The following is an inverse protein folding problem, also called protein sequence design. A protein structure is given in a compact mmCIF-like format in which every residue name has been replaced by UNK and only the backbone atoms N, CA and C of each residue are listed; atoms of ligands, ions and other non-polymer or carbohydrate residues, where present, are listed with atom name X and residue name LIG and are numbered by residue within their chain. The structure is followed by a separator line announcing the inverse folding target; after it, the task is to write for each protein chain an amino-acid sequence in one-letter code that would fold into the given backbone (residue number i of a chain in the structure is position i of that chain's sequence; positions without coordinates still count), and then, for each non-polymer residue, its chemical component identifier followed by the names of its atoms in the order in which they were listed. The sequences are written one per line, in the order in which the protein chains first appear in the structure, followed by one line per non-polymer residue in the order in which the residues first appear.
data_IF_359960955810
#
_entry.id   IF_359960955810
#
_cell.length_a   1.000
_cell.length_b   1.000
_cell.length_c   1.000
_cell.angle_alpha   90.00
_cell.angle_beta   90.00
_cell.angle_gamma   90.00
#
_symmetry.space_group_name_H-M   'P 1'
#
loop_
_entity.id
_entity.type
_entity.pdbx_description
1 polymer ?
#
# COMPACT_ATOMS: atom_id res chain seq x y z
N UNK A 1 -45.17 -40.06 1.15
CA UNK A 1 -44.18 -40.91 1.41
C UNK A 1 -43.24 -39.98 1.07
N UNK A 2 -42.08 -39.14 1.40
CA UNK A 2 -41.26 -38.99 0.57
C UNK A 2 -39.99 -38.98 1.68
N UNK A 3 -38.76 -39.99 1.55
CA UNK A 3 -37.96 -40.69 2.31
C UNK A 3 -36.80 -39.29 2.38
N UNK A 4 -36.53 -39.10 3.45
CA UNK A 4 -35.28 -37.50 3.55
C UNK A 4 -34.01 -38.47 3.74
N UNK A 5 -32.65 -38.02 3.46
CA UNK A 5 -31.83 -39.23 3.48
C UNK A 5 -30.85 -38.23 4.56
N UNK A 6 -30.31 -39.23 5.02
CA UNK A 6 -29.95 -39.04 6.53
C UNK A 6 -28.39 -38.35 6.09
N UNK A 7 -27.97 -37.05 6.95
CA UNK A 7 -26.69 -37.20 6.99
C UNK A 7 -25.36 -37.44 7.70
N UNK A 8 -24.32 -37.37 6.78
CA UNK A 8 -22.90 -37.98 7.60
C UNK A 8 -23.11 -37.26 8.75
N UNK A 9 -22.81 -38.06 9.54
CA UNK A 9 -22.48 -37.45 11.19
C UNK A 9 -20.59 -37.55 11.27
N UNK A 10 -20.16 -36.32 11.92
CA UNK A 10 -18.83 -36.09 12.19
C UNK A 10 -17.39 -37.03 11.95
N UNK A 11 -18.22 -37.96 12.94
CA UNK A 11 -17.47 -39.78 13.50
C UNK A 11 -17.30 -40.20 12.44
N UNK A 12 -17.67 -40.71 10.91
CA UNK A 12 -17.50 -41.55 10.22
C UNK A 12 -16.49 -41.04 9.27
N UNK A 13 -15.76 -39.68 9.32
CA UNK A 13 -15.02 -38.83 8.17
C UNK A 13 -13.43 -39.62 8.78
N UNK A 14 -13.87 -39.67 10.29
CA UNK A 14 -12.20 -40.19 11.12
C UNK A 14 -11.55 -41.40 10.56
N UNK A 15 -12.29 -42.43 10.59
CA UNK A 15 -12.21 -44.20 10.40
C UNK A 15 -11.84 -44.46 8.82
N UNK A 16 -11.67 -43.91 7.51
CA UNK A 16 -11.09 -44.10 6.51
C UNK A 16 -9.35 -43.72 6.10
N UNK A 17 -8.84 -43.34 7.24
CA UNK A 17 -7.17 -43.06 6.91
C UNK A 17 -6.22 -44.47 7.48
N UNK A 18 -6.30 -45.62 6.78
CA UNK A 18 -5.31 -46.53 7.07
C UNK A 18 -5.35 -47.71 6.03
N UNK A 19 -4.77 -47.94 5.34
CA UNK A 19 -4.47 -49.10 3.88
C UNK A 19 -3.99 -48.68 3.12
N UNK A 20 -2.61 -48.72 2.30
CA UNK A 20 -2.05 -48.81 1.46
C UNK A 20 -0.34 -48.16 1.26
N UNK A 21 0.47 -48.99 1.75
CA UNK A 21 1.54 -49.30 1.39
C UNK A 21 1.58 -50.80 1.28
N UNK A 22 2.11 -51.31 -0.16
CA UNK A 22 3.02 -52.16 -0.74
C UNK A 22 3.43 -52.35 -1.84
N UNK A 23 4.14 -52.16 -2.47
CA UNK A 23 5.05 -52.71 -4.00
C UNK A 23 5.11 -51.91 -4.83
N UNK A 24 6.68 -51.54 -5.41
CA UNK A 24 7.31 -52.78 -5.96
C UNK A 24 8.92 -51.95 -6.54
N UNK A 25 9.82 -52.69 -5.39
CA UNK A 25 11.21 -52.42 -6.04
C UNK A 25 11.46 -53.29 -7.36
N UNK A 26 12.06 -53.48 -8.32
CA UNK A 26 12.80 -53.78 -9.07
C UNK A 26 13.23 -52.62 -10.28
N UNK A 27 14.78 -52.73 -10.51
CA UNK A 27 15.06 -52.38 -12.13
C UNK A 27 16.69 -51.47 -11.61
N UNK A 28 17.72 -52.24 -11.69
CA UNK A 28 19.25 -51.74 -11.70
C UNK A 28 20.15 -51.25 -12.63
N UNK A 29 21.23 -50.87 -12.56
CA UNK A 29 21.98 -50.53 -13.66
C UNK A 29 22.06 -49.75 -14.70
N UNK A 30 22.97 -48.73 -14.60
CA UNK A 30 23.46 -48.45 -16.50
C UNK A 30 24.39 -46.99 -15.56
N UNK A 31 25.41 -47.21 -15.24
CA UNK A 31 26.43 -46.46 -14.94
C UNK A 31 26.54 -45.77 -16.27
N UNK A 32 26.46 -44.41 -16.00
CA UNK A 32 27.82 -43.34 -17.32
C UNK A 32 27.26 -41.92 -16.65
N UNK A 33 28.45 -41.39 -15.71
CA UNK A 33 28.86 -40.14 -15.46
C UNK A 33 28.84 -39.39 -16.32
N UNK A 34 27.52 -38.41 -16.58
CA UNK A 34 27.65 -37.17 -17.65
C UNK A 34 27.73 -36.05 -16.27
N UNK A 35 28.88 -35.22 -16.52
CA UNK A 35 29.19 -34.65 -16.00
C UNK A 35 27.86 -33.24 -15.43
N UNK A 36 28.32 -32.86 -14.19
CA UNK A 36 27.20 -31.73 -13.55
C UNK A 36 27.62 -30.41 -14.44
N UNK A 37 26.82 -30.22 -15.30
CA UNK A 37 26.84 -29.11 -15.50
C UNK A 37 26.26 -28.26 -13.93
N UNK A 38 27.26 -26.92 -13.28
CA UNK A 38 25.91 -25.94 -13.11
C UNK A 38 25.33 -25.76 -13.41
N UNK A 39 23.51 -26.04 -13.54
CA UNK A 39 22.57 -25.53 -13.70
C UNK A 39 22.33 -23.90 -12.46
N UNK A 40 22.90 -22.84 -12.72
CA UNK A 40 22.01 -21.54 -12.20
C UNK A 40 20.64 -22.18 -12.13
N UNK A 41 20.41 -22.84 -10.88
CA UNK A 41 18.87 -22.64 -11.06
C UNK A 41 18.24 -20.98 -10.52
N UNK A 42 17.60 -20.85 -11.78
CA UNK A 42 16.00 -20.04 -11.26
C UNK A 42 15.39 -19.90 -10.37
N UNK A 43 16.03 -18.54 -9.22
CA UNK A 43 15.14 -19.30 -8.41
C UNK A 43 13.76 -19.32 -8.53
N UNK A 44 13.37 -19.97 -7.43
CA UNK A 44 11.98 -20.96 -7.15
C UNK A 44 10.75 -20.00 -7.74
N UNK A 45 9.94 -19.60 -8.42
CA UNK A 45 9.10 -18.69 -8.44
C UNK A 45 8.13 -18.65 -6.76
N UNK A 46 8.26 -17.28 -6.69
CA UNK A 46 7.43 -17.51 -5.16
C UNK A 46 8.29 -17.37 -4.25
N UNK A 47 9.64 -17.18 -4.10
CA UNK A 47 10.31 -17.37 -3.50
C UNK A 47 11.29 -15.70 -2.82
N UNK A 48 10.82 -14.78 -3.46
CA UNK A 48 11.92 -13.66 -3.60
C UNK A 48 11.46 -12.89 -2.15
N UNK A 49 12.34 -12.15 -1.52
CA UNK A 49 11.96 -11.95 -0.28
C UNK A 49 12.68 -10.24 -0.50
N UNK A 50 11.76 -9.47 0.21
CA UNK A 50 12.56 -7.78 0.97
C UNK A 50 12.71 -8.05 2.60
N UNK A 51 13.68 -7.46 2.54
CA UNK A 51 14.41 -7.23 3.96
C UNK A 51 13.92 -6.71 4.70
N UNK A 52 13.76 -7.10 6.07
CA UNK A 52 12.73 -6.93 7.22
C UNK A 52 13.74 -5.83 7.81
N UNK A 53 15.01 -6.08 7.87
CA UNK A 53 15.15 -5.14 8.59
C UNK A 53 16.27 -3.81 7.72
N UNK A 54 16.48 -2.87 8.40
CA UNK A 54 16.94 -1.73 7.54
C UNK A 54 16.69 -0.63 8.40
N UNK A 55 17.27 0.64 7.70
CA UNK A 55 16.74 1.98 8.63
C UNK A 55 15.34 2.55 8.60
N UNK A 56 14.88 2.27 7.48
CA UNK A 56 13.35 2.55 7.23
C UNK A 56 12.54 1.11 6.77
N UNK A 57 11.43 1.37 7.20
CA UNK A 57 10.71 0.21 6.88
C UNK A 57 10.45 -0.45 5.40
N UNK A 58 10.56 -1.88 5.00
CA UNK A 58 10.09 -1.84 3.88
C UNK A 58 8.80 -1.82 3.44
N UNK A 59 8.11 -1.79 1.88
CA UNK A 59 6.90 -1.04 1.64
C UNK A 59 6.68 0.04 1.30
N UNK A 60 7.63 1.19 1.74
CA UNK A 60 7.51 2.58 1.15
C UNK A 60 8.37 2.74 0.22
N UNK A 61 9.83 2.27 0.20
CA UNK A 61 10.04 2.99 -1.65
C UNK A 61 10.43 1.52 -1.92
N UNK A 62 10.12 0.34 -1.11
CA UNK A 62 10.16 -0.88 -2.60
C UNK A 62 9.79 -0.56 -3.67
N UNK A 63 9.90 -1.27 -4.66
CA UNK A 63 9.01 -1.49 -5.75
C UNK A 63 7.82 -1.86 -5.49
N UNK A 64 6.86 -1.29 -5.96
CA UNK A 64 5.17 -1.76 -5.86
C UNK A 64 5.10 -3.23 -6.12
N UNK A 65 4.79 -4.18 -5.10
CA UNK A 65 4.01 -5.40 -5.72
C UNK A 65 2.46 -5.39 -6.03
N UNK A 66 1.71 -6.44 -6.87
CA UNK A 66 0.78 -6.57 -7.48
C UNK A 66 -0.25 -6.58 -6.76
N UNK A 67 -0.33 -6.69 -5.59
CA UNK A 67 -1.50 -6.87 -4.69
C UNK A 67 -1.20 -6.31 -3.12
N UNK A 68 -1.98 -5.83 -2.67
CA UNK A 68 -1.91 -4.52 -1.71
C UNK A 68 -3.15 -4.40 -0.03
N UNK A 69 -2.78 -4.60 0.98
CA UNK A 69 -4.29 -4.69 1.96
C UNK A 69 -3.52 -3.81 2.70
N UNK A 70 -4.86 -2.66 3.00
CA UNK A 70 -4.67 -2.05 4.07
C UNK A 70 -5.64 -2.26 5.74
N UNK A 71 -4.86 -2.20 6.28
CA UNK A 71 -6.01 -2.63 7.37
C UNK A 71 -5.44 -1.79 8.69
N UNK A 72 -6.53 -0.94 8.90
CA UNK A 72 -6.67 -0.23 10.29
C UNK A 72 -7.43 -0.34 11.47
N UNK A 73 -6.78 -0.04 12.57
CA UNK A 73 -7.35 -1.02 13.63
C UNK A 73 -7.85 0.33 14.68
N UNK A 74 -8.68 0.07 15.28
CA UNK A 74 -8.59 0.88 16.88
C UNK A 74 -7.89 0.08 17.91
N UNK A 75 -7.18 0.92 19.10
CA UNK A 75 -6.60 0.32 20.35
C UNK A 75 -8.40 0.17 20.96
N UNK A 76 -8.19 -0.95 21.94
CA UNK A 76 -8.65 -1.39 22.92
C UNK A 76 -8.80 -0.28 23.86
N UNK A 77 -9.71 -0.82 24.95
CA UNK A 77 -9.73 0.08 26.03
C UNK A 77 -8.68 -0.27 26.85
N UNK A 78 -8.12 0.72 27.82
CA UNK A 78 -6.79 0.27 28.92
C UNK A 78 -5.77 -0.19 27.90
N UNK A 79 -5.63 0.24 27.02
CA UNK A 79 -3.91 -0.09 25.98
C UNK A 79 -3.09 0.59 26.29
N UNK A 80 -1.99 0.32 26.98
CA UNK A 80 -1.20 1.43 27.75
C UNK A 80 0.32 1.23 26.70
N UNK A 81 1.11 1.92 27.11
CA UNK A 81 2.62 1.78 26.46
C UNK A 81 3.42 0.21 26.42
N UNK A 82 2.89 -0.22 27.46
CA UNK A 82 3.38 -1.86 27.87
C UNK A 82 2.73 -2.95 26.74
N UNK A 83 1.65 -2.90 26.71
CA UNK A 83 0.19 -3.29 26.04
C UNK A 83 0.90 -3.12 24.77
N UNK A 84 1.31 -2.08 23.95
CA UNK A 84 1.30 -1.61 22.28
C UNK A 84 2.52 -2.27 22.50
N UNK A 85 3.96 -1.97 23.10
CA UNK A 85 5.16 -2.35 22.86
C UNK A 85 5.23 -3.81 22.95
N UNK A 86 4.23 -4.77 23.83
CA UNK A 86 4.11 -5.77 23.59
C UNK A 86 3.57 -6.39 22.43
N UNK A 87 2.50 -5.73 21.46
CA UNK A 87 2.09 -5.84 20.25
C UNK A 87 2.86 -5.88 19.43
N UNK A 88 3.98 -4.48 18.94
CA UNK A 88 4.90 -4.05 17.95
C UNK A 88 6.14 -5.53 18.24
N UNK A 89 6.29 -5.58 19.42
CA UNK A 89 7.33 -6.85 19.49
C UNK A 89 6.72 -8.01 19.35
N UNK A 90 5.50 -8.42 19.19
CA UNK A 90 5.14 -9.76 18.51
C UNK A 90 4.71 -9.47 17.01
N UNK A 91 4.41 -8.42 16.34
CA UNK A 91 4.66 -8.16 15.06
C UNK A 91 5.72 -8.21 14.63
N UNK A 92 7.04 -7.72 15.19
CA UNK A 92 8.32 -7.60 14.50
C UNK A 92 8.53 -9.25 14.73
N UNK A 93 8.59 -10.64 15.56
CA UNK A 93 8.85 -11.33 14.85
C UNK A 93 8.22 -11.87 14.02
N UNK A 94 6.93 -11.81 13.39
CA UNK A 94 6.24 -12.18 12.93
C UNK A 94 6.57 -11.44 11.48
N UNK A 95 6.27 -10.62 11.21
CA UNK A 95 6.31 -9.67 10.07
C UNK A 95 7.87 -10.36 9.53
N UNK A 96 8.92 -10.09 10.52
CA UNK A 96 10.90 -11.08 9.91
C UNK A 96 10.50 -12.16 9.58
N UNK A 97 9.50 -13.15 10.34
CA UNK A 97 9.37 -14.88 9.89
C UNK A 97 8.65 -14.60 8.70
N UNK A 98 7.53 -13.85 8.49
CA UNK A 98 6.66 -14.06 6.95
C UNK A 98 7.78 -13.15 6.24
N UNK A 99 8.22 -12.40 6.01
CA UNK A 99 8.84 -11.62 4.52
C UNK A 99 10.01 -12.28 4.16
N UNK A 100 10.74 -13.51 5.35
CA UNK A 100 11.87 -14.96 4.71
C UNK A 100 11.09 -15.54 4.53
N UNK A 101 10.14 -16.09 4.16
CA UNK A 101 9.23 -17.27 3.68
C UNK A 101 9.27 -18.52 5.21
N UNK A 102 9.40 -17.73 6.03
CA UNK A 102 9.11 -18.64 7.39
C UNK A 102 7.60 -17.84 7.90
N UNK A 103 7.28 -19.27 8.72
CA UNK A 103 5.63 -18.91 9.56
C UNK A 103 6.21 -18.42 11.13
N UNK A 104 5.33 -17.60 11.22
CA UNK A 104 4.96 -16.93 12.40
C UNK A 104 4.87 -17.98 13.48
N UNK A 105 5.12 -17.49 14.83
CA UNK A 105 5.30 -17.81 16.07
C UNK A 105 4.20 -18.67 16.17
N UNK A 106 3.09 -18.74 16.19
CA UNK A 106 1.80 -18.55 16.19
C UNK A 106 0.68 -19.32 15.36
N UNK A 107 1.37 -19.45 14.00
CA UNK A 107 1.04 -19.90 12.51
C UNK A 107 0.63 -21.61 12.50
N UNK A 108 -1.20 -21.68 12.12
CA UNK A 108 -1.93 -22.66 11.89
C UNK A 108 -1.84 -23.36 10.91
N UNK A 109 -1.19 -22.50 9.54
CA UNK A 109 -1.23 -23.02 8.36
C UNK A 109 0.48 -22.42 8.49
N UNK A 110 1.70 -23.04 7.89
CA UNK A 110 2.85 -22.80 7.76
C UNK A 110 3.18 -22.56 6.43
N UNK A 111 2.69 -23.32 5.85
CA UNK A 111 2.87 -23.89 4.51
C UNK A 111 2.56 -22.30 3.49
N UNK A 112 1.33 -21.32 4.00
CA UNK A 112 1.13 -20.23 3.30
C UNK A 112 2.35 -19.35 3.68
N UNK A 113 3.22 -19.43 4.71
CA UNK A 113 4.12 -18.44 4.37
C UNK A 113 5.43 -19.02 4.05
N UNK A 114 5.83 -20.06 3.25
CA UNK A 114 6.88 -20.66 2.44
C UNK A 114 7.54 -19.85 1.03
N UNK A 115 6.24 -18.86 0.67
CA UNK A 115 6.38 -18.16 -0.53
C UNK A 115 5.96 -16.77 -0.15
N UNK A 116 7.21 -16.29 -0.08
CA UNK A 116 6.46 -14.45 0.75
C UNK A 116 6.48 -13.75 -0.64
N UNK A 117 6.79 -14.35 -2.19
CA UNK A 117 6.43 -13.35 -2.94
C UNK A 117 6.40 -11.95 -2.77
N UNK A 118 8.36 -11.17 -2.76
CA UNK A 118 8.27 -10.08 -2.41
C UNK A 118 7.03 -9.60 -0.95
N UNK A 119 7.05 -10.34 0.09
CA UNK A 119 6.02 -9.43 0.71
C UNK A 119 7.03 -8.22 1.55
N UNK A 120 5.71 -7.54 2.19
CA UNK A 120 6.29 -6.51 3.07
C UNK A 120 5.24 -6.03 3.57
N UNK A 121 5.80 -5.93 4.85
CA UNK A 121 4.17 -5.26 6.24
C UNK A 121 5.04 -3.60 6.49
N UNK A 122 4.40 -3.18 6.54
CA UNK A 122 4.79 -1.18 7.00
C UNK A 122 3.46 -1.17 7.85
N UNK A 123 4.34 -0.71 9.26
CA UNK A 123 3.54 -0.54 10.69
C UNK A 123 3.36 0.49 10.46
N UNK A 124 2.08 1.59 10.85
CA UNK A 124 1.73 2.62 11.04
C UNK A 124 0.94 3.27 12.09
N UNK A 125 1.24 4.50 12.74
CA UNK A 125 0.96 4.70 14.49
C UNK A 125 -0.22 6.27 14.12
N UNK A 126 -1.36 6.36 14.21
CA UNK A 126 -2.21 7.02 14.53
C UNK A 126 -1.70 7.65 15.54
N UNK A 127 -2.55 8.57 16.12
CA UNK A 127 -2.44 9.95 16.96
C UNK A 127 -2.45 9.00 18.26
N UNK A 128 -3.91 8.48 18.87
CA UNK A 128 -4.05 7.71 20.16
C UNK A 128 -2.76 7.02 20.11
N UNK A 129 -2.21 5.88 19.51
CA UNK A 129 -1.26 5.06 19.69
C UNK A 129 0.06 5.37 20.24
N UNK A 130 0.18 6.71 19.69
CA UNK A 130 1.10 7.71 19.64
C UNK A 130 1.27 8.39 21.39
N UNK A 131 0.44 8.79 21.76
CA UNK A 131 -0.37 9.06 23.06
C UNK A 131 -0.35 7.70 24.17
N UNK A 132 -0.74 6.68 23.10
CA UNK A 132 -0.98 5.53 24.43
C UNK A 132 0.34 5.16 24.56
N UNK A 133 1.55 5.39 23.90
CA UNK A 133 2.92 5.18 24.04
C UNK A 133 3.29 6.50 24.83
N UNK A 134 3.08 7.57 25.59
CA UNK A 134 3.47 8.45 26.11
C UNK A 134 4.37 9.25 25.30
N UNK A 135 4.55 9.06 23.93
CA UNK A 135 5.50 9.94 23.03
C UNK A 135 4.69 11.42 22.75
N UNK A 136 5.04 12.08 22.08
CA UNK A 136 5.19 13.34 21.95
C UNK A 136 4.22 13.09 20.18
N UNK A 137 2.95 13.27 20.20
CA UNK A 137 2.04 13.33 19.05
C UNK A 137 2.22 14.74 18.31
N UNK A 138 2.78 14.69 17.09
CA UNK A 138 3.09 15.90 16.12
C UNK A 138 1.53 17.07 15.65
N UNK A 139 1.54 17.73 15.82
CA UNK A 139 0.52 18.41 15.34
C UNK A 139 -0.33 17.67 13.77
N UNK A 140 0.39 17.61 13.04
CA UNK A 140 -0.06 17.28 11.42
C UNK A 140 -0.61 15.76 11.75
N UNK A 141 -0.17 14.76 13.20
CA UNK A 141 -0.96 13.59 13.19
C UNK A 141 -2.14 13.48 13.53
N UNK A 142 -3.04 13.61 13.02
CA UNK A 142 -4.81 13.41 12.70
C UNK A 142 -5.33 13.67 12.16
N UNK A 143 -6.49 13.65 11.98
CA UNK A 143 -7.26 13.82 10.34
C UNK A 143 -6.95 15.64 9.44
N UNK A 144 -6.78 15.19 8.40
CA UNK A 144 -6.42 16.12 7.57
C UNK A 144 -8.03 17.16 7.65
N UNK A 145 -7.41 18.26 7.20
CA UNK A 145 -8.29 19.49 7.02
C UNK A 145 -9.37 19.51 5.86
N UNK A 146 -10.80 19.32 6.22
CA UNK A 146 -11.92 19.31 5.33
C UNK A 146 -11.48 20.13 3.96
N UNK A 147 -11.96 18.98 2.91
CA UNK A 147 -11.51 19.35 0.95
C UNK A 147 -12.74 19.84 0.50
N UNK A 148 -12.91 20.82 -0.17
CA UNK A 148 -14.32 20.62 -0.56
C UNK A 148 -14.87 19.79 -1.50
N UNK A 149 -14.44 18.84 -1.91
CA UNK A 149 -14.32 17.35 -3.18
C UNK A 149 -14.33 15.99 -1.81
N UNK A 150 -14.63 16.48 -0.57
CA UNK A 150 -14.37 15.30 0.36
C UNK A 150 -15.51 14.86 0.42
N UNK A 151 -16.07 13.74 0.64
CA UNK A 151 -17.69 12.92 0.81
C UNK A 151 -17.10 11.72 1.87
N UNK A 152 -15.80 12.10 3.10
CA UNK A 152 -15.73 10.94 3.83
C UNK A 152 -16.87 10.26 4.99
N UNK A 153 -16.42 9.20 4.40
CA UNK A 153 -17.31 8.28 5.29
C UNK A 153 -16.42 7.65 6.65
N UNK A 154 -17.03 7.63 7.93
CA UNK A 154 -16.37 7.10 8.99
C UNK A 154 -16.39 5.62 9.23
N UNK A 155 -16.55 4.75 8.52
CA UNK A 155 -16.16 3.60 7.89
C UNK A 155 -14.84 3.25 6.80
N UNK A 156 -14.56 4.07 6.60
CA UNK A 156 -13.14 4.31 5.34
C UNK A 156 -12.12 4.93 5.96
N UNK A 157 -11.93 6.08 7.12
CA UNK A 157 -11.11 7.21 7.58
C UNK A 157 -11.52 6.91 9.40
N UNK A 158 -9.61 7.37 9.52
CA UNK A 158 -9.26 7.24 10.94
C UNK A 158 -8.39 6.21 10.97
N UNK A 159 -8.01 5.78 12.09
CA UNK A 159 -8.07 4.25 13.01
C UNK A 159 -6.15 4.88 14.21
N UNK A 160 -6.25 4.04 14.71
CA UNK A 160 -5.18 4.25 15.41
C UNK A 160 -3.53 3.65 15.12
N UNK A 161 -4.16 2.18 14.44
CA UNK A 161 -2.47 1.54 14.11
C UNK A 161 -2.96 0.81 12.63
N UNK A 162 -1.82 0.92 12.27
CA UNK A 162 -2.14 0.61 10.38
C UNK A 162 -1.17 -0.47 10.17
N UNK A 163 -1.47 -1.41 9.20
CA UNK A 163 -0.57 -2.73 8.59
C UNK A 163 -0.93 -2.29 7.14
N UNK A 164 0.32 -1.45 6.50
CA UNK A 164 0.13 -1.98 4.92
C UNK A 164 0.77 -3.59 4.76
N UNK A 165 0.01 -4.07 3.82
CA UNK A 165 0.56 -5.82 3.70
C UNK A 165 0.22 -5.80 2.46
N UNK A 166 1.67 -5.73 1.47
CA UNK A 166 1.61 -6.06 0.02
C UNK A 166 2.79 -7.10 -0.47
N UNK A 167 2.18 -8.07 -1.57
CA UNK A 167 3.01 -9.12 -1.70
C UNK A 167 2.82 -9.39 -3.71
N UNK A 168 3.73 -9.85 -4.24
CA UNK A 168 2.97 -10.13 -5.40
C UNK A 168 1.83 -11.37 -5.86
N UNK A 169 1.86 -12.30 -4.74
CA UNK A 169 1.13 -12.93 -4.57
C UNK A 169 -0.52 -12.50 -3.11
N UNK A 170 -1.68 -12.73 -4.10
CA UNK A 170 -2.70 -12.23 -3.21
C UNK A 170 -3.15 -13.40 -1.88
N UNK A 171 -2.67 -14.47 -2.33
CA UNK A 171 -2.76 -15.84 -0.71
C UNK A 171 -2.20 -15.40 0.61
N UNK A 172 -0.85 -15.11 0.04
CA UNK A 172 0.63 -14.29 0.85
C UNK A 172 -0.24 -13.23 1.30
N UNK A 173 -0.65 -12.33 0.64
CA UNK A 173 -1.26 -11.09 1.63
C UNK A 173 -1.96 -11.38 2.42
N UNK A 174 -3.18 -12.53 2.19
CA UNK A 174 -4.43 -12.67 3.01
C UNK A 174 -4.35 -13.24 4.20
N UNK A 175 -2.80 -14.20 4.06
CA UNK A 175 -2.24 -15.21 5.03
C UNK A 175 -1.80 -13.86 6.35
N UNK A 176 -0.82 -13.21 5.91
CA UNK A 176 -0.13 -12.11 6.60
C UNK A 176 -1.60 -11.30 7.09
N UNK A 177 -2.10 -11.00 6.38
CA UNK A 177 -3.21 -9.84 7.43
C UNK A 177 -3.84 -10.75 8.58
N UNK A 178 -4.18 -12.13 7.98
CA UNK A 178 -4.88 -12.56 8.69
C UNK A 178 -4.38 -13.17 10.09
N UNK A 179 -3.31 -13.59 9.94
CA UNK A 179 -2.55 -14.15 11.25
C UNK A 179 -1.90 -12.67 11.96
N UNK A 180 -1.46 -11.68 11.58
CA UNK A 180 -1.15 -10.72 12.48
C UNK A 180 -2.54 -9.92 13.03
N UNK A 181 -3.61 -10.17 12.34
CA UNK A 181 -4.80 -9.26 13.05
C UNK A 181 -4.98 -10.46 14.16
N UNK A 182 -5.14 -11.46 13.95
CA UNK A 182 -5.86 -12.70 14.63
C UNK A 182 -4.41 -12.37 16.16
N UNK A 183 -3.42 -11.96 15.88
CA UNK A 183 -2.65 -11.82 17.15
C UNK A 183 -2.64 -10.66 18.14
N UNK A 184 -2.88 -9.53 17.41
CA UNK A 184 -3.25 -8.10 17.70
C UNK A 184 -4.55 -8.15 18.57
N UNK A 185 -5.36 -8.97 18.42
CA UNK A 185 -6.29 -8.98 18.89
C UNK A 185 -6.92 -8.71 20.57
N UNK A 186 -5.87 -8.87 21.26
CA UNK A 186 -6.29 -8.29 22.29
C UNK A 186 -5.56 -6.66 22.58
N UNK A 187 -5.28 -6.25 22.05
CA UNK A 187 -4.99 -4.89 21.84
C UNK A 187 -5.39 -4.39 20.53
N UNK A 188 -5.65 -4.15 19.74
CA UNK A 188 -6.98 -3.64 18.87
C UNK A 188 -7.92 -4.19 18.45
N UNK A 189 -8.70 -3.65 17.57
CA UNK A 189 -10.13 -4.30 17.28
C UNK A 189 -10.08 -3.03 15.43
N UNK A 190 -10.43 -4.20 14.47
CA UNK A 190 -10.37 -3.57 13.18
C UNK A 190 -11.32 -3.14 13.18
N UNK A 191 -10.63 -1.58 12.34
CA UNK A 191 -11.40 -0.62 12.31
C UNK A 191 -12.26 -0.78 10.19
N UNK A 192 -11.04 -1.21 9.72
CA UNK A 192 -11.31 -0.51 8.41
C UNK A 192 -10.27 -1.61 7.71
N UNK A 193 -10.76 -2.50 6.38
CA UNK A 193 -9.60 -3.16 5.60
C UNK A 193 -10.13 -2.60 4.39
N UNK A 194 -9.31 -2.13 3.65
CA UNK A 194 -9.21 -1.84 2.03
C UNK A 194 -8.17 -3.05 1.57
N UNK A 195 -8.35 -3.75 0.28
CA UNK A 195 -7.74 -4.47 -0.31
C UNK A 195 -7.74 -3.83 -1.78
N UNK A 196 -6.61 -4.12 -2.36
CA UNK A 196 -6.03 -3.52 -3.92
C UNK A 196 -4.94 -3.84 -4.43
N UNK A 197 -5.32 -4.16 -5.88
CA UNK A 197 -4.57 -4.27 -6.53
C UNK A 197 -3.58 -3.30 -7.98
N UNK A 198 -2.64 -4.22 -8.24
CA UNK A 198 -2.34 -2.81 -9.80
C UNK A 198 -1.63 -4.10 -10.35
N UNK A 199 -1.87 -3.42 -11.84
CA UNK A 199 -1.13 -4.06 -13.04
C UNK A 199 0.57 -4.63 -12.58
N UNK A 200 1.05 -5.95 -13.29
CA UNK A 200 2.38 -5.93 -12.87
C UNK A 200 3.56 -5.15 -13.88
N UNK A 201 4.08 -4.59 -13.16
CA UNK A 201 5.41 -3.78 -13.82
C UNK A 201 6.34 -4.38 -14.59
N UNK A 202 5.59 -4.47 -16.00
CA UNK A 202 6.98 -5.42 -17.00
C UNK A 202 7.13 -4.32 -18.06
N UNK A 203 8.44 -4.56 -18.70
CA UNK A 203 8.60 -3.20 -19.75
C UNK A 203 8.04 -2.92 -20.73
N UNK A 204 6.92 -3.52 -20.96
CA UNK A 204 5.79 -3.17 -21.91
C UNK A 204 4.63 -2.74 -21.69
N UNK A 205 3.97 -3.02 -20.36
CA UNK A 205 2.76 -2.62 -19.53
C UNK A 205 3.59 -1.37 -18.72
N UNK A 206 2.94 -0.33 -18.49
CA UNK A 206 2.62 1.36 -17.70
C UNK A 206 1.46 0.73 -16.37
N UNK A 207 1.89 0.89 -15.04
CA UNK A 207 0.85 0.58 -14.29
C UNK A 207 -0.27 1.98 -14.74
N UNK A 208 -1.65 1.63 -14.51
CA UNK A 208 -2.70 2.25 -14.87
C UNK A 208 -3.85 2.16 -13.71
N UNK A 209 -4.58 3.16 -13.42
CA UNK A 209 -6.01 3.16 -12.50
C UNK A 209 -6.75 3.04 -13.32
N UNK A 210 -7.82 2.62 -12.71
CA UNK A 210 -9.35 2.46 -13.17
C UNK A 210 -9.95 3.00 -14.33
N UNK A 211 -9.30 4.28 -14.56
CA UNK A 211 -9.70 5.34 -15.31
C UNK A 211 -8.91 5.22 -16.75
N UNK A 212 -8.06 4.44 -16.66
CA UNK A 212 -6.85 4.40 -17.69
C UNK A 212 -5.86 5.18 -17.99
N UNK A 213 -5.80 5.74 -16.84
CA UNK A 213 -4.65 6.76 -16.65
C UNK A 213 -3.44 5.89 -16.45
N UNK A 214 -2.14 5.78 -16.96
CA UNK A 214 -0.93 6.11 -16.71
C UNK A 214 -0.25 6.61 -14.93
N UNK A 215 0.04 6.00 -14.27
CA UNK A 215 0.03 6.25 -13.05
C UNK A 215 1.70 6.35 -12.47
N UNK A 216 1.99 6.97 -11.39
CA UNK A 216 3.83 7.10 -11.01
C UNK A 216 4.70 7.73 -11.66
N UNK A 217 3.99 8.66 -12.62
CA UNK A 217 5.15 9.22 -13.46
C UNK A 217 5.90 10.44 -13.25
N UNK A 218 5.16 10.81 -11.74
CA UNK A 218 5.86 12.14 -11.39
C UNK A 218 6.19 11.71 -9.65
N UNK A 219 6.45 10.73 -9.45
CA UNK A 219 7.53 10.34 -7.95
C UNK A 219 8.84 10.80 -7.62
N UNK A 220 9.35 10.70 -6.79
CA UNK A 220 10.26 11.51 -6.59
C UNK A 220 11.35 10.53 -6.64
N UNK A 221 12.43 11.03 -7.69
CA UNK A 221 13.84 9.99 -7.77
C UNK A 221 14.46 9.68 -6.88
N UNK A 222 15.16 8.35 -6.68
CA UNK A 222 15.48 7.82 -5.43
C UNK A 222 16.62 8.97 -5.04
N UNK A 223 17.56 10.22 -4.96
CA UNK A 223 18.26 11.33 -4.59
C UNK A 223 17.55 11.70 -3.75
N UNK A 224 15.97 12.35 -4.18
CA UNK A 224 15.29 13.02 -3.89
C UNK A 224 14.29 12.76 -2.58
N UNK A 225 14.38 11.12 -2.37
CA UNK A 225 13.41 10.36 -1.19
C UNK A 225 14.11 10.63 -0.12
N UNK A 226 15.27 10.78 -0.34
CA UNK A 226 15.96 11.21 1.28
C UNK A 226 15.22 12.08 2.06
N UNK A 227 15.50 13.37 1.50
CA UNK A 227 14.66 14.59 1.59
C UNK A 227 13.48 14.87 1.58
N UNK A 228 12.52 14.08 0.66
CA UNK A 228 11.26 14.50 0.57
C UNK A 228 10.07 13.42 1.32
N UNK A 229 10.88 12.21 1.49
CA UNK A 229 10.23 11.06 1.85
C UNK A 229 10.23 10.39 3.33
N UNK A 230 11.90 10.30 3.77
CA UNK A 230 12.29 10.51 5.01
C UNK A 230 12.47 11.14 5.99
N UNK A 231 12.16 10.88 7.74
CA UNK A 231 12.05 12.15 8.33
C UNK A 231 13.84 11.83 8.94
N UNK A 232 14.73 13.00 8.57
CA UNK A 232 16.05 13.27 8.98
C UNK A 232 16.42 14.55 8.58
N UNK A 233 17.88 14.44 8.82
CA UNK A 233 18.66 15.96 8.69
C UNK A 233 18.42 16.37 7.26
N UNK A 234 18.14 15.81 6.31
CA UNK A 234 17.65 16.37 5.10
C UNK A 234 16.28 17.04 4.96
N UNK A 235 15.62 16.59 5.67
CA UNK A 235 14.44 16.99 5.30
C UNK A 235 13.90 17.77 6.08
N UNK A 236 14.48 17.85 7.47
CA UNK A 236 14.36 18.78 9.14
C UNK A 236 14.60 20.04 8.28
N UNK A 237 16.09 19.86 7.40
CA UNK A 237 16.90 21.46 7.33
C UNK A 237 15.69 22.31 6.03
N UNK A 238 14.34 21.54 5.52
CA UNK A 238 13.13 21.50 4.74
C UNK A 238 12.13 22.16 5.25
N UNK A 239 11.75 21.15 6.32
CA UNK A 239 10.75 21.49 7.14
C UNK A 239 10.19 21.81 8.29
N UNK A 240 11.37 21.51 9.15
CA UNK A 240 11.36 21.63 10.22
C UNK A 240 11.72 20.62 11.26
N UNK A 241 11.67 21.08 12.51
CA UNK A 241 12.07 19.57 13.43
C UNK A 241 10.93 18.73 13.61
N UNK A 242 11.07 17.82 13.66
CA UNK A 242 10.19 16.59 13.70
C UNK A 242 10.50 16.14 15.10
N UNK A 243 9.64 14.86 15.62
CA UNK A 243 9.69 14.30 17.00
C UNK A 243 11.14 13.18 16.87
N UNK A 244 12.10 12.75 18.13
CA UNK A 244 13.17 12.21 17.61
C UNK A 244 12.90 10.90 17.10
N UNK A 245 11.90 10.44 18.16
CA UNK A 245 11.34 8.89 17.63
C UNK A 245 10.92 8.82 16.04
N UNK A 246 10.98 9.66 15.49
CA UNK A 246 9.94 9.79 13.98
C UNK A 246 11.49 9.46 12.87
N UNK A 247 12.73 9.73 13.66
CA UNK A 247 13.82 9.83 12.58
C UNK A 247 14.53 8.72 12.17
N UNK A 248 14.29 8.69 10.66
CA UNK A 248 14.45 6.97 9.87
C UNK A 248 12.82 6.65 9.27
N UNK A 249 11.82 7.24 9.93
CA UNK A 249 10.54 6.83 9.86
C UNK A 249 10.40 7.92 9.20
N UNK A 250 8.65 8.07 7.87
CA UNK A 250 7.79 8.66 7.36
C UNK A 250 6.18 9.28 7.76
N UNK A 251 6.16 10.19 7.34
CA UNK A 251 4.34 10.54 7.33
C UNK A 251 3.62 9.54 5.80
N UNK A 252 2.57 9.14 6.42
CA UNK A 252 1.89 8.58 5.19
C UNK A 252 -0.16 8.78 5.48
N UNK A 253 -0.17 9.67 4.23
CA UNK A 253 -1.69 9.49 3.87
C UNK A 253 -2.09 8.55 3.08
N UNK A 254 -3.10 8.27 3.89
CA UNK A 254 -4.54 7.19 2.91
C UNK A 254 -5.43 7.61 2.67
N UNK A 255 -5.96 7.96 0.96
CA UNK A 255 -7.43 8.15 0.64
C UNK A 255 -7.98 6.92 -0.23
N UNK A 256 -9.35 6.86 0.52
CA UNK A 256 -9.96 6.29 -0.57
C UNK A 256 -10.98 7.28 -1.12
N UNK A 257 -10.20 7.24 -2.62
CA UNK A 257 -11.01 7.86 -3.46
C UNK A 257 -12.19 6.83 -4.73
N UNK A 258 -13.04 7.24 -4.45
CA UNK A 258 -13.84 6.60 -5.56
C UNK A 258 -13.74 7.04 -6.59
N UNK A 259 -14.24 6.76 -7.71
CA UNK A 259 -14.38 6.78 -9.22
C UNK A 259 -15.37 6.39 -9.67
N UNK A 260 -16.33 7.48 -10.27
CA UNK A 260 -17.36 7.44 -11.15
C UNK A 260 -17.11 6.78 -12.52
N UNK A 261 -16.91 5.72 -12.60
CA UNK A 261 -16.21 5.50 -13.98
C UNK A 261 -18.26 5.11 -15.02
N UNK A 262 -19.47 5.19 -14.48
CA UNK A 262 -20.65 5.23 -15.28
C UNK A 262 -20.72 6.25 -15.89
N UNK A 263 -20.04 7.49 -15.62
CA UNK A 263 -20.00 8.93 -16.01
C UNK A 263 -19.27 9.25 -16.95
N UNK A 264 -17.61 8.44 -16.24
CA UNK A 264 -16.68 8.38 -16.78
C UNK A 264 -16.85 8.36 -18.43
N UNK A 265 -17.08 7.21 -18.35
CA UNK A 265 -17.36 6.20 -19.65
C UNK A 265 -18.06 7.13 -20.93
N UNK A 266 -18.95 7.88 -20.62
CA UNK A 266 -19.76 9.26 -21.39
C UNK A 266 -18.96 9.65 -21.72
N UNK A 267 -17.68 10.45 -21.14
CA UNK A 267 -16.99 11.23 -21.68
C UNK A 267 -15.67 10.97 -23.28
N UNK A 268 -15.78 11.33 -24.10
CA UNK A 268 -14.84 11.13 -25.24
C UNK A 268 -13.75 10.93 -24.51
N UNK A 269 -12.59 10.29 -25.77
CA UNK A 269 -11.30 9.52 -25.35
C UNK A 269 -10.44 11.34 -25.66
N UNK A 270 -10.31 12.43 -26.08
CA UNK A 270 -10.27 13.99 -26.43
C UNK A 270 -10.28 14.85 -24.87
N UNK A 271 -11.75 14.26 -24.62
CA UNK A 271 -12.15 14.95 -23.63
C UNK A 271 -11.64 14.43 -21.81
N UNK A 272 -11.35 13.19 -21.84
CA UNK A 272 -10.33 12.38 -21.21
C UNK A 272 -9.36 12.85 -21.04
N UNK A 273 -8.64 12.98 -21.90
CA UNK A 273 -7.13 13.12 -22.13
C UNK A 273 -6.71 14.90 -21.60
N UNK A 274 -7.60 15.67 -22.13
CA UNK A 274 -7.55 16.90 -21.60
C UNK A 274 -7.71 17.15 -20.19
N UNK A 275 -8.75 16.32 -19.75
CA UNK A 275 -8.97 16.30 -18.12
C UNK A 275 -7.97 16.29 -17.23
N UNK A 276 -6.91 15.03 -17.78
CA UNK A 276 -5.86 14.95 -17.14
C UNK A 276 -4.48 15.43 -17.64
N UNK A 277 -4.59 15.89 -18.96
CA UNK A 277 -3.51 16.63 -19.68
C UNK A 277 -2.36 16.09 -19.75
N UNK A 278 -2.53 14.59 -20.19
CA UNK A 278 -1.96 13.26 -20.60
C UNK A 278 -2.24 12.38 -21.27
N UNK A 279 -1.83 11.78 -22.87
CA UNK A 279 -2.49 10.51 -23.39
C UNK A 279 -2.82 9.65 -22.52
N UNK A 280 -3.56 9.21 -23.09
CA UNK A 280 -4.18 7.54 -22.09
C UNK A 280 -3.58 6.63 -22.46
N UNK A 281 -2.71 6.40 -24.18
CA UNK A 281 -2.32 5.33 -25.07
C UNK A 281 -0.57 4.59 -24.11
N UNK A 282 0.16 6.22 -24.14
CA UNK A 282 1.78 6.01 -23.95
C UNK A 282 1.35 7.02 -21.97
N UNK A 283 0.83 7.56 -21.63
CA UNK A 283 1.18 8.23 -20.56
C UNK A 283 1.97 9.97 -20.99
N UNK A 284 2.07 10.06 -21.79
CA UNK A 284 2.94 11.33 -22.23
C UNK A 284 2.33 12.64 -22.21
N UNK A 285 2.88 14.04 -21.70
CA UNK A 285 1.98 15.05 -21.84
C UNK A 285 2.08 15.42 -23.24
N UNK A 286 0.49 16.41 -23.41
CA UNK A 286 -0.59 16.53 -24.96
C UNK A 286 0.53 17.46 -25.26
N UNK A 287 1.77 18.05 -24.87
CA UNK A 287 2.90 19.00 -25.22
C UNK A 287 3.74 18.20 -25.64
N UNK A 288 3.46 16.75 -25.75
CA UNK A 288 4.84 15.80 -26.24
C UNK A 288 6.14 15.71 -25.15
N UNK A 289 7.00 14.80 -25.82
CA UNK A 289 7.87 14.65 -25.32
C UNK A 289 7.86 13.03 -24.58
N UNK A 290 8.65 12.43 -23.60
CA UNK A 290 8.81 11.40 -22.71
C UNK A 290 7.95 10.86 -21.96
N UNK A 291 7.37 10.01 -21.29
CA UNK A 291 6.76 9.74 -20.35
C UNK A 291 7.19 10.49 -18.87
N UNK A 292 8.49 10.50 -18.70
CA UNK A 292 8.91 11.09 -17.27
C UNK A 292 9.16 12.23 -17.67
N UNK A 293 8.90 13.13 -18.63
CA UNK A 293 9.05 14.74 -18.83
C UNK A 293 7.82 15.21 -18.18
N UNK A 294 8.32 16.79 -17.95
CA UNK A 294 7.20 17.77 -17.33
C UNK A 294 6.50 17.97 -18.59
N UNK A 295 5.17 18.02 -18.73
CA UNK A 295 4.72 18.53 -19.34
C UNK A 295 4.94 20.56 -19.90
N UNK A 296 5.22 21.32 -20.96
CA UNK A 296 4.72 22.51 -21.18
C UNK A 296 3.60 22.99 -20.63
N UNK A 297 3.35 23.66 -19.43
CA UNK A 297 2.49 24.73 -19.14
C UNK A 297 2.52 25.64 -19.86
N UNK A 298 3.47 26.23 -20.76
CA UNK A 298 2.94 27.10 -21.30
C UNK A 298 2.48 27.75 -22.57
N UNK A 299 2.39 25.86 -23.29
CA UNK A 299 2.39 25.88 -24.72
C UNK A 299 0.93 26.43 -25.30
N UNK A 300 0.61 26.59 -26.29
CA UNK A 300 0.13 27.24 -26.83
C UNK A 300 -0.67 26.21 -28.11
N UNK A 301 -1.57 26.19 -28.48
CA UNK A 301 -1.92 25.26 -29.41
C UNK A 301 -2.33 26.16 -30.87
N UNK A 302 -2.25 25.60 -32.50
CA UNK A 302 -2.36 26.64 -33.31
C UNK A 302 -3.77 27.38 -33.40
N UNK A 303 -4.69 27.22 -32.58
CA UNK A 303 -5.90 27.70 -32.43
C UNK A 303 -5.83 28.62 -31.04
N UNK A 304 -4.17 29.31 -30.73
CA UNK A 304 -4.33 30.10 -29.44
C UNK A 304 -4.45 29.79 -28.04
N UNK A 305 -4.86 28.57 -28.12
CA UNK A 305 -5.49 27.94 -26.54
C UNK A 305 -4.15 27.46 -25.92
N UNK A 306 -4.32 27.01 -24.80
CA UNK A 306 -3.61 26.03 -23.65
C UNK A 306 -3.61 24.65 -24.37
N UNK A 307 -2.74 23.91 -24.33
CA UNK A 307 -2.68 22.63 -25.03
C UNK A 307 -2.58 21.43 -23.40
N UNK A 308 -2.36 22.22 -22.09
CA UNK A 308 -2.88 21.58 -21.00
C UNK A 308 -3.97 22.68 -20.33
N UNK A 309 -5.24 21.98 -20.17
CA UNK A 309 -6.02 22.86 -19.80
C UNK A 309 -5.89 23.60 -18.73
N UNK A 310 -6.53 24.53 -18.44
CA UNK A 310 -6.11 25.35 -16.94
C UNK A 310 -6.48 24.31 -15.74
N UNK A 311 -7.21 23.73 -15.26
CA UNK A 311 -7.65 23.09 -14.91
C UNK A 311 -7.86 21.68 -14.83
N UNK A 312 -6.35 21.34 -16.06
CA UNK A 312 -6.38 20.25 -15.86
C UNK A 312 -5.65 19.12 -15.07
N UNK A 313 -5.87 18.19 -14.61
CA UNK A 313 -5.27 17.47 -13.23
C UNK A 313 -3.75 17.59 -13.17
N UNK A 314 -2.93 17.14 -13.97
CA UNK A 314 -1.56 17.55 -13.92
C UNK A 314 -0.79 19.12 -13.73
N UNK A 315 -1.55 19.69 -14.20
CA UNK A 315 -1.45 21.36 -14.37
C UNK A 315 -1.87 21.05 -12.58
N UNK A 316 -3.07 21.30 -12.16
CA UNK A 316 -2.92 21.61 -10.73
C UNK A 316 -2.42 20.73 -9.89
N UNK A 317 -2.36 19.57 -10.02
CA UNK A 317 -0.99 18.75 -8.94
C UNK A 317 0.08 19.16 -9.35
N UNK A 318 1.05 20.26 -10.00
CA UNK A 318 1.96 20.79 -10.26
C UNK A 318 2.18 21.93 -9.59
N UNK A 319 3.67 22.44 -9.23
CA UNK A 319 3.75 23.49 -8.06
C UNK A 319 5.31 23.55 -8.79
N UNK A 320 5.92 24.77 -8.78
CA UNK A 320 7.10 25.63 -8.86
C UNK A 320 8.01 25.32 -7.46
N UNK A 321 7.63 24.84 -6.26
CA UNK A 321 8.16 24.39 -5.25
C UNK A 321 8.31 23.01 -5.50
N UNK A 322 9.47 22.67 -5.83
CA UNK A 322 9.86 21.22 -5.90
C UNK A 322 9.87 20.36 -4.22
N UNK A 323 9.58 20.97 -3.62
CA UNK A 323 9.64 20.51 -1.97
C UNK A 323 8.39 20.19 -1.16
N UNK A 324 7.42 20.68 -2.05
CA UNK A 324 5.81 20.12 -2.22
C UNK A 324 5.53 18.30 -2.72
N UNK A 325 6.49 17.96 -3.46
CA UNK A 325 7.04 16.32 -4.10
C UNK A 325 6.50 15.49 -2.95
N UNK A 326 5.74 14.58 -3.04
CA UNK A 326 5.71 12.76 -2.19
C UNK A 326 5.26 12.49 -3.05
N UNK A 327 5.72 10.71 -2.26
CA UNK A 327 5.92 9.49 -2.84
C UNK A 327 4.46 8.97 -3.06
N UNK A 328 4.45 8.34 -3.82
CA UNK A 328 2.82 7.70 -4.36
C UNK A 328 3.09 6.45 -4.58
N UNK A 329 1.82 5.48 -3.90
CA UNK A 329 2.34 3.89 -3.84
C UNK A 329 0.62 3.46 -4.41
N UNK A 330 -0.62 3.97 -5.18
CA UNK A 330 -1.54 4.17 -4.90
C UNK A 330 -1.98 2.28 -5.48
N UNK A 331 -2.63 2.11 -5.18
CA UNK A 331 -3.21 0.82 -5.48
C UNK A 331 -4.81 1.05 -5.95
N UNK A 332 -5.24 0.15 -6.99
CA UNK A 332 -6.76 0.09 -7.20
C UNK A 332 -7.61 -0.83 -6.40
N UNK A 333 -8.67 -0.48 -6.06
CA UNK A 333 -10.20 -1.31 -5.76
C UNK A 333 -11.21 -1.52 -6.80
N UNK A 334 -11.71 -2.61 -6.81
CA UNK A 334 -13.24 -3.54 -7.36
C UNK A 334 -13.90 -4.09 -6.57
N UNK A 335 -14.71 -3.13 -5.58
CA UNK A 335 -15.67 -3.80 -5.07
C UNK A 335 -16.70 -4.14 -5.17
N UNK A 336 -18.00 -4.90 -4.59
CA UNK A 336 -18.79 -5.32 -5.62
C UNK A 336 -19.86 -4.10 -5.64
N UNK A 337 -20.80 -3.85 -6.83
CA UNK A 337 -21.28 -2.41 -6.75
C UNK A 337 -22.63 -2.67 -6.58
N UNK A 338 -22.91 -0.89 -5.63
CA UNK A 338 -24.06 -1.01 -4.92
C UNK A 338 -25.23 -1.18 -5.87
N UNK A 339 -26.47 -1.29 -5.19
CA UNK A 339 -27.57 -1.18 -6.02
C UNK A 339 -28.08 0.08 -6.94
N UNK A 340 -28.39 0.06 -8.13
CA UNK A 340 -28.76 1.25 -8.88
C UNK A 340 -26.92 1.88 -9.89
N UNK A 341 -25.72 0.98 -9.21
CA UNK A 341 -24.49 0.95 -10.01
C UNK A 341 -24.24 0.19 -10.63
N UNK A 342 -23.14 0.49 -12.06
CA UNK A 342 -22.82 -0.45 -12.84
C UNK A 342 -21.15 -0.57 -11.84
N UNK A 343 -20.79 0.17 -11.16
CA UNK A 343 -18.99 0.31 -10.91
C UNK A 343 -19.00 0.69 -9.27
N UNK A 344 -18.00 0.21 -8.48
CA UNK A 344 -17.81 0.15 -7.44
C UNK A 344 -16.36 0.22 -7.27
N UNK A 345 -15.66 1.37 -7.96
CA UNK A 345 -14.25 1.06 -7.99
C UNK A 345 -13.52 2.40 -7.76
N UNK A 346 -12.38 2.40 -7.52
CA UNK A 346 -11.45 3.50 -7.23
C UNK A 346 -10.27 3.32 -7.03
N UNK A 347 -9.78 4.38 -6.16
CA UNK A 347 -8.09 4.44 -5.54
C UNK A 347 -7.45 3.77 -4.49
N UNK A 348 -7.16 3.50 -3.62
CA UNK A 348 -6.40 3.45 -2.65
C UNK A 348 -5.24 4.27 -2.69
N UNK A 349 -5.16 5.19 -2.58
CA UNK A 349 -4.42 6.66 -2.89
C UNK A 349 -3.57 6.43 -1.48
N UNK A 350 -2.07 6.41 -1.65
CA UNK A 350 -0.84 6.33 -0.59
C UNK A 350 -0.06 7.44 -0.84
N UNK A 351 0.29 8.36 -0.08
CA UNK A 351 1.42 8.84 -0.36
C UNK A 351 2.12 8.91 1.16
N UNK A 352 3.47 9.34 0.43
CA UNK A 352 4.63 9.30 1.97
C UNK A 352 5.65 10.17 1.69
N UNK A 353 5.61 11.12 2.52
CA UNK A 353 6.06 11.90 2.70
C UNK A 353 6.83 12.92 3.98
N UNK A 354 8.30 13.42 4.16
CA UNK A 354 8.39 14.43 5.29
C UNK A 354 7.71 14.81 6.15
N UNK A 355 7.13 15.52 5.89
CA UNK A 355 6.04 16.53 6.38
C UNK A 355 4.58 16.53 5.73
N UNK A 356 3.74 15.87 6.13
CA UNK A 356 2.07 16.30 5.66
C UNK A 356 1.51 17.80 5.22
N UNK A 357 1.62 18.71 6.45
CA UNK A 357 0.92 20.15 5.72
C UNK A 357 2.12 20.66 5.29
N UNK A 358 3.13 20.44 4.80
CA UNK A 358 3.67 21.67 3.98
C UNK A 358 3.93 21.04 2.25
N UNK A 359 3.41 19.50 2.17
CA UNK A 359 3.65 18.67 1.16
C UNK A 359 2.39 18.08 0.33
N UNK A 360 2.12 17.51 1.05
CA UNK A 360 0.60 16.87 0.56
C UNK A 360 -0.69 18.17 0.50
N UNK A 361 -0.91 18.95 1.51
CA UNK A 361 -1.85 19.33 2.17
C UNK A 361 -2.09 20.71 0.96
N UNK A 362 -0.59 21.09 0.43
CA UNK A 362 -0.77 22.61 -0.20
C UNK A 362 -1.59 21.78 -1.87
N UNK A 363 -0.88 20.54 -2.27
CA UNK A 363 -1.28 19.90 -3.57
C UNK A 363 -2.88 19.29 -3.51
N UNK A 364 -3.08 19.43 -2.00
CA UNK A 364 -4.47 18.20 -2.28
C UNK A 364 -5.77 19.52 -2.30
N UNK A 365 -5.49 20.94 -1.92
CA UNK A 365 -5.59 22.35 -2.01
C UNK A 365 -6.07 22.42 -3.44
N UNK A 366 -5.16 22.38 -4.14
CA UNK A 366 -5.10 22.91 -5.21
C UNK A 366 -6.11 22.00 -5.88
N UNK A 367 -6.00 20.91 -5.80
CA UNK A 367 -6.71 20.12 -6.86
C UNK A 367 -8.28 20.11 -6.00
N UNK A 368 -8.29 20.04 -5.30
CA UNK A 368 -9.63 20.29 -4.57
C UNK A 368 -10.60 22.02 -5.09
N UNK A 369 -9.86 22.71 -5.83
CA UNK A 369 -10.38 23.68 -5.15
C UNK A 369 -10.97 23.67 -7.21
N UNK A 370 -9.56 23.17 -7.98
CA UNK A 370 -10.29 23.55 -9.72
C UNK A 370 -9.69 22.48 -10.47
N UNK A 371 -9.36 21.44 -9.91
CA UNK A 371 -9.21 20.26 -10.63
C UNK A 371 -10.24 19.51 -11.94
N UNK A 372 -10.66 19.11 -12.83
CA UNK A 372 -11.66 18.65 -13.61
C UNK A 372 -12.18 17.12 -13.46
N UNK A 373 -10.81 16.53 -12.75
CA UNK A 373 -10.97 15.15 -12.42
C UNK A 373 -11.83 15.14 -10.89
N UNK A 374 -12.80 16.02 -10.19
CA UNK A 374 -13.11 16.45 -9.35
C UNK A 374 -14.67 16.30 -10.08
N UNK A 375 -14.68 15.88 -11.15
CA UNK A 375 -16.40 15.79 -11.67
C UNK A 375 -16.65 14.37 -11.17
N UNK A 376 -15.18 13.42 -11.75
CA UNK A 376 -15.34 11.94 -11.18
C UNK A 376 -15.11 11.10 -10.23
N UNK A 377 -14.15 12.27 -9.47
CA UNK A 377 -13.51 11.38 -7.96
C UNK A 377 -13.80 12.36 -7.14
N UNK A 378 -14.24 11.53 -6.17
CA UNK A 378 -14.40 11.73 -4.86
C UNK A 378 -13.72 11.10 -3.57
N UNK A 379 -12.76 11.76 -2.45
CA UNK A 379 -12.58 10.86 -1.16
C UNK A 379 -13.36 10.88 -0.59
N UNK A 380 -13.40 9.06 -0.27
CA UNK A 380 -14.58 8.69 0.78
C UNK A 380 -14.00 8.29 2.15
N UNK A 381 -12.87 8.53 1.84
CA UNK A 381 -11.82 7.86 3.08
C UNK A 381 -10.60 8.49 3.50
N UNK A 382 -10.33 8.59 4.23
CA UNK A 382 -9.10 9.23 4.97
C UNK A 382 -8.30 8.82 6.33
N UNK A 383 -7.02 9.07 6.38
CA UNK A 383 -6.01 8.60 7.10
C UNK A 383 -5.05 9.15 7.42
N UNK A 384 -4.52 9.37 8.36
CA UNK A 384 -3.16 10.02 8.71
C UNK A 384 -2.19 9.28 9.43
N UNK A 385 -0.91 8.88 9.17
CA UNK A 385 -0.06 8.01 10.28
C UNK A 385 1.23 8.17 9.69
N UNK A 386 1.84 8.10 11.18
CA UNK A 386 3.03 7.82 11.29
C UNK A 386 3.72 6.69 11.18
N UNK A 387 4.55 6.56 10.27
CA UNK A 387 5.75 5.16 9.68
C UNK A 387 6.66 4.94 10.88
N UNK A 388 6.78 3.88 11.08
CA UNK A 388 7.73 4.06 12.12
C UNK A 388 8.91 3.88 11.81
N UNK A 389 10.21 3.96 12.71
CA UNK A 389 11.27 3.68 11.73
C UNK A 389 11.75 2.43 11.31
N UNK A 390 12.87 2.30 10.16
CA UNK A 390 13.02 0.77 10.24
C UNK A 390 13.59 -0.28 11.40
N UNK A 391 13.65 -1.71 11.55
CA UNK A 391 14.24 -2.09 12.87
C UNK A 391 15.50 -3.08 12.36
N UNK A 392 16.87 -2.32 13.24
CA UNK A 392 17.61 -3.16 13.18
C UNK A 392 17.86 -4.46 13.19
N UNK A 393 18.25 -5.55 13.20
CA UNK A 393 18.86 -7.07 13.27
C UNK A 393 18.95 -7.11 15.38
N UNK A 394 17.96 -7.86 16.00
CA UNK A 394 18.10 -7.89 17.39
C UNK A 394 16.66 -6.48 18.10
N UNK A 395 16.69 -5.56 17.14
CA UNK A 395 15.91 -4.73 17.43
C UNK A 395 14.09 -4.81 17.38
N UNK A 396 13.54 -4.37 18.13
CA UNK A 396 11.68 -3.96 17.26
C UNK A 396 11.08 -3.30 16.90
N UNK A 397 10.12 -3.02 16.21
CA UNK A 397 9.12 -1.78 15.67
C UNK A 397 8.50 -1.21 16.96
N UNK A 398 8.79 0.45 16.41
CA UNK A 398 8.96 1.47 17.55
C UNK A 398 9.78 1.32 18.75
N UNK A 399 11.26 0.43 18.60
CA UNK A 399 11.80 1.01 19.69
C UNK A 399 12.32 2.24 20.30
N UNK A 400 12.70 3.10 19.15
CA UNK A 400 12.61 4.63 19.27
C UNK A 400 11.34 5.79 19.93
N UNK A 401 10.24 5.08 19.75
CA UNK A 401 8.92 5.71 20.44
C UNK A 401 9.44 5.30 22.01
N UNK A 402 10.06 4.06 22.38
CA UNK A 402 9.93 3.93 24.15
C UNK A 402 10.68 4.27 24.74
N UNK A 403 11.75 4.83 23.99
CA UNK A 403 13.12 5.06 24.92
C UNK A 403 13.59 6.14 25.33
N UNK A 404 11.80 7.27 25.90
CA UNK A 404 12.20 8.63 26.16
C UNK A 404 11.49 8.81 27.50
#
# INVERSE_FOLDING_TARGET
MADRPRGLSRRALLASGTAGVAGLAVGAVGTTAVGREDTSSEPAPGRDTVAFHGRHQAGVTTAPQTHGAFVSFDLLDGVDADALRRMLRIWTDDIERLTSGRPGLADTEPELAQRPDRLTVTVGLGAAAVKAAGAEVPSWLGPLQAFTTDRLEDAWSGGDVLLQVCSDDDLTVSHAVRLLTKEARTFVKVRWVQRGFRGPVKEERLPRNMMGQVDGTANPSTAERQRLVWVGDESQKLFGSQPAWLVGGTTMVVRRIAMNLDTWDELDRPGRERAIGRRLDDGRPLTGGRLEDDPDLDAVGDDGLEVIDPFAHVRRARTADRTQRFLRRPYNYDDPPPAGRLTNTGLVFVAFQADVERQFVPIQSRLAELDLLNEWTSAIGSAVFAILPGVRPGGQLGETLFTI
#
